data_IF_834199080939
#
_entry.id   IF_834199080939
#
_cell.length_a   1.000
_cell.length_b   1.000
_cell.length_c   1.000
_cell.angle_alpha   90.00
_cell.angle_beta   90.00
_cell.angle_gamma   90.00
#
_symmetry.space_group_name_H-M   'P 1'
#
loop_
_entity.id
_entity.type
_entity.pdbx_description
1 polymer ?
#
# COMPACT_ATOMS: atom_id res chain seq x y z
N UNK A 1 8.12 27.66 9.56
CA UNK A 1 7.99 27.13 8.31
C UNK A 1 8.83 28.33 7.95
N UNK A 2 9.58 27.73 7.23
CA UNK A 2 10.68 28.96 6.11
C UNK A 2 10.65 29.27 4.77
N UNK A 3 10.65 30.87 5.15
CA UNK A 3 10.18 31.26 3.58
C UNK A 3 10.87 31.41 2.60
N UNK A 4 10.93 31.34 1.22
CA UNK A 4 11.43 30.90 0.12
C UNK A 4 12.83 32.03 -0.01
N UNK A 5 12.79 33.11 0.38
CA UNK A 5 14.09 33.83 0.47
C UNK A 5 15.37 32.77 1.59
N UNK A 6 14.87 32.57 2.57
CA UNK A 6 15.40 32.11 3.61
C UNK A 6 16.13 30.27 3.34
N UNK A 7 15.22 29.91 2.25
CA UNK A 7 15.29 28.45 1.67
C UNK A 7 16.77 28.77 1.15
N UNK A 8 16.32 30.30 -0.06
CA UNK A 8 17.60 30.01 -0.84
C UNK A 8 19.01 30.52 -0.47
N UNK A 9 18.81 31.14 0.60
CA UNK A 9 20.00 31.62 1.35
C UNK A 9 20.63 30.43 2.03
N UNK A 10 19.73 29.80 2.84
CA UNK A 10 20.16 28.23 3.89
C UNK A 10 20.84 27.39 2.57
N UNK A 11 20.69 26.98 1.94
CA UNK A 11 20.64 25.98 1.00
C UNK A 11 21.90 26.54 0.12
N UNK A 12 22.35 27.50 -0.56
CA UNK A 12 23.32 27.93 -0.77
C UNK A 12 24.73 28.25 -0.02
N UNK A 13 24.53 28.44 1.05
CA UNK A 13 25.39 28.24 2.12
C UNK A 13 25.85 27.17 3.26
N UNK A 14 25.05 26.17 2.88
CA UNK A 14 25.11 24.71 3.27
C UNK A 14 26.29 24.22 3.22
N UNK A 15 26.94 24.03 4.03
CA UNK A 15 28.57 23.06 3.86
C UNK A 15 28.17 21.63 4.36
N UNK A 16 26.82 21.23 5.11
CA UNK A 16 26.63 19.83 5.37
C UNK A 16 26.26 19.25 4.51
N UNK A 17 26.71 17.67 4.33
CA UNK A 17 26.83 16.75 3.29
C UNK A 17 25.24 16.44 3.35
N UNK A 18 24.50 16.39 4.49
CA UNK A 18 22.95 16.27 3.97
C UNK A 18 22.10 17.25 4.79
N UNK A 19 20.86 17.08 3.87
CA UNK A 19 20.16 18.69 4.47
C UNK A 19 18.22 17.23 4.44
N UNK A 20 17.72 18.64 5.28
CA UNK A 20 15.83 17.62 5.55
C UNK A 20 15.05 18.84 4.67
N UNK A 21 14.18 18.13 4.22
CA UNK A 21 12.90 18.79 3.58
C UNK A 21 11.89 18.31 4.96
N UNK A 22 10.96 18.90 5.27
CA UNK A 22 10.43 19.10 6.30
C UNK A 22 8.56 19.06 6.10
N UNK A 23 7.64 18.26 6.38
CA UNK A 23 6.06 19.12 6.77
C UNK A 23 5.81 18.56 8.00
N UNK A 24 4.57 17.94 8.82
CA UNK A 24 4.29 17.87 9.82
C UNK A 24 4.10 16.53 9.54
N UNK A 25 4.30 16.25 8.57
CA UNK A 25 3.74 14.59 8.54
C UNK A 25 4.87 13.80 7.65
N UNK A 26 6.37 14.77 7.15
CA UNK A 26 7.24 13.73 7.24
C UNK A 26 8.24 14.47 6.74
N UNK A 27 9.68 13.57 7.17
CA UNK A 27 10.48 14.45 6.32
C UNK A 27 11.62 13.58 5.85
N UNK A 28 12.14 14.34 4.77
CA UNK A 28 13.07 13.82 4.06
C UNK A 28 14.54 14.23 4.15
N UNK A 29 15.42 13.30 4.06
CA UNK A 29 16.63 13.38 4.67
C UNK A 29 17.42 13.02 3.13
N UNK A 30 18.46 14.09 2.33
CA UNK A 30 18.63 14.04 1.03
C UNK A 30 19.88 14.69 1.22
N UNK A 31 21.11 14.16 0.23
CA UNK A 31 21.95 15.00 0.31
C UNK A 31 21.96 16.74 -0.35
N UNK A 32 22.79 17.58 0.39
CA UNK A 32 22.60 18.78 0.14
C UNK A 32 22.57 18.92 -1.69
N UNK A 33 23.91 18.68 -1.75
CA UNK A 33 23.85 18.69 -3.60
C UNK A 33 22.55 18.58 -4.05
N UNK A 34 21.73 17.61 -3.81
CA UNK A 34 20.53 17.23 -4.42
C UNK A 34 19.27 18.64 -4.08
N UNK A 35 19.73 19.19 -3.29
CA UNK A 35 18.77 20.26 -2.54
C UNK A 35 18.79 21.73 -3.14
N UNK A 36 20.42 21.94 -3.61
CA UNK A 36 20.77 22.69 -4.43
C UNK A 36 20.05 22.98 -5.77
N UNK A 37 19.30 21.83 -5.98
CA UNK A 37 18.85 22.25 -7.69
C UNK A 37 17.15 21.98 -7.23
N UNK A 38 16.93 22.23 -6.25
CA UNK A 38 14.96 22.78 -5.73
C UNK A 38 15.25 24.34 -5.31
N UNK A 39 14.61 25.06 -6.48
CA UNK A 39 14.66 26.59 -6.02
C UNK A 39 13.38 26.44 -5.61
N UNK A 40 12.21 26.19 -5.29
CA UNK A 40 11.38 26.44 -4.37
C UNK A 40 10.81 24.70 -3.73
N UNK A 41 10.80 24.56 -2.58
CA UNK A 41 10.52 23.20 -2.07
C UNK A 41 8.98 23.45 -1.49
N UNK A 42 7.96 24.65 -1.51
CA UNK A 42 6.70 24.66 -0.98
C UNK A 42 5.66 23.63 -1.71
N UNK A 43 5.86 23.23 -3.38
CA UNK A 43 5.10 22.43 -4.14
C UNK A 43 5.33 21.18 -3.86
N UNK A 44 6.13 20.62 -3.71
CA UNK A 44 6.67 19.51 -3.61
C UNK A 44 6.20 19.12 -1.89
N UNK A 45 6.81 19.62 -1.25
CA UNK A 45 6.24 19.33 0.30
C UNK A 45 4.60 19.72 0.35
N UNK A 46 3.83 19.87 -0.37
CA UNK A 46 2.47 20.52 -0.44
C UNK A 46 1.98 18.49 -0.57
N UNK A 47 2.90 18.37 -2.26
CA UNK A 47 2.71 17.45 -2.46
C UNK A 47 2.43 16.00 -1.39
N UNK A 48 3.39 16.15 -0.79
CA UNK A 48 4.44 15.41 0.49
C UNK A 48 3.01 15.06 1.33
N UNK A 49 2.70 16.17 1.58
CA UNK A 49 1.19 15.95 2.85
C UNK A 49 0.21 15.62 2.26
N UNK A 50 -0.10 15.98 0.86
CA UNK A 50 -1.47 15.33 0.63
C UNK A 50 -1.01 13.46 0.68
N UNK A 51 -0.20 13.16 -0.25
CA UNK A 51 0.58 11.81 -0.17
C UNK A 51 0.16 11.46 1.28
N UNK A 52 0.69 12.02 2.23
CA UNK A 52 0.65 11.36 3.56
C UNK A 52 -0.84 11.52 3.83
N UNK A 53 -1.15 12.24 4.04
CA UNK A 53 -3.17 12.91 4.23
C UNK A 53 -3.59 10.99 3.73
N UNK A 54 -3.38 11.54 2.01
CA UNK A 54 -3.85 9.75 1.67
C UNK A 54 -3.53 8.29 2.68
N UNK A 55 -2.13 7.95 2.96
CA UNK A 55 -1.68 7.35 3.65
C UNK A 55 -2.38 7.13 5.06
N UNK A 56 -2.98 7.82 5.65
CA UNK A 56 -3.51 8.08 6.90
C UNK A 56 -4.49 7.71 6.73
N UNK A 57 -5.37 8.44 5.85
CA UNK A 57 -6.60 8.12 5.46
C UNK A 57 -6.89 6.56 5.00
N UNK A 58 -5.99 5.71 4.11
CA UNK A 58 -6.29 4.70 3.70
C UNK A 58 -6.22 3.70 5.56
N UNK A 59 -4.99 3.85 6.29
CA UNK A 59 -4.69 2.99 7.62
C UNK A 59 -5.67 3.48 8.60
N UNK A 60 -6.83 4.35 8.36
CA UNK A 60 -7.23 4.56 9.19
C UNK A 60 -6.75 5.03 10.65
N UNK A 61 -5.85 6.23 10.16
CA UNK A 61 -5.00 6.96 11.63
C UNK A 61 -5.39 8.26 11.34
N UNK A 62 -5.34 8.81 12.62
CA UNK A 62 -5.75 10.44 12.52
C UNK A 62 -4.28 10.58 12.13
N UNK A 63 -4.84 12.22 11.47
CA UNK A 63 -4.07 13.30 10.70
C UNK A 63 -3.94 14.54 11.49
N UNK A 64 -2.95 15.35 11.71
CA UNK A 64 -1.85 14.95 11.07
C UNK A 64 -1.11 13.97 11.67
N UNK A 65 0.25 13.06 11.17
CA UNK A 65 0.67 12.06 12.38
C UNK A 65 1.27 12.71 13.67
N UNK A 66 1.12 11.81 14.79
CA UNK A 66 1.68 11.84 15.86
C UNK A 66 3.02 12.65 15.66
N UNK A 67 3.69 11.86 14.78
CA UNK A 67 4.99 11.92 15.20
C UNK A 67 5.37 11.59 13.31
N UNK A 68 5.85 12.91 12.39
CA UNK A 68 6.87 12.90 10.95
C UNK A 68 6.69 11.25 10.73
N UNK A 69 6.88 11.07 9.76
CA UNK A 69 7.58 9.65 8.94
C UNK A 69 8.87 10.31 8.34
N UNK A 70 10.01 9.69 7.77
CA UNK A 70 11.32 9.61 8.17
C UNK A 70 11.63 8.84 6.89
N UNK A 71 12.04 9.71 5.57
CA UNK A 71 13.02 9.00 4.62
C UNK A 71 14.34 9.34 4.21
N UNK A 72 14.84 8.46 4.71
CA UNK A 72 16.75 8.95 4.60
C UNK A 72 17.26 8.39 3.21
N UNK A 73 17.75 9.00 2.57
CA UNK A 73 18.73 8.54 1.27
C UNK A 73 20.17 8.42 1.66
N UNK A 74 20.53 7.18 1.63
CA UNK A 74 22.17 7.01 2.03
C UNK A 74 22.98 6.17 1.07
N UNK A 75 24.27 6.04 1.16
CA UNK A 75 25.13 5.19 0.45
C UNK A 75 24.69 3.70 1.10
N UNK A 76 24.91 3.54 2.27
CA UNK A 76 24.98 2.49 3.25
C UNK A 76 23.50 2.14 4.05
N UNK A 77 22.72 1.32 3.27
CA UNK A 77 21.38 1.06 4.24
C UNK A 77 21.52 -0.74 4.27
N UNK A 78 21.01 -1.04 5.46
CA UNK A 78 20.80 -2.09 6.02
C UNK A 78 20.95 -3.66 4.83
N UNK A 79 19.32 -3.23 3.96
CA UNK A 79 19.12 -4.09 2.98
C UNK A 79 18.41 -3.85 2.03
N UNK A 80 18.21 -4.72 0.76
CA UNK A 80 17.63 -4.00 -0.21
C UNK A 80 17.87 -2.70 -1.09
N UNK A 81 16.74 -2.07 -2.16
CA UNK A 81 16.92 -1.05 -2.61
C UNK A 81 16.64 -0.12 -2.02
N UNK A 82 15.35 -0.29 -1.12
CA UNK A 82 15.08 0.46 -0.14
C UNK A 82 14.57 -0.54 0.92
N UNK A 83 14.55 0.11 2.14
CA UNK A 83 13.20 -0.76 3.56
C UNK A 83 12.66 0.02 4.13
N UNK A 84 11.39 -0.47 4.92
CA UNK A 84 10.66 0.41 6.12
C UNK A 84 11.33 0.39 7.17
N UNK A 85 10.68 0.94 8.09
CA UNK A 85 11.44 1.06 9.04
C UNK A 85 11.09 2.98 9.56
N UNK A 86 11.60 3.26 11.10
CA UNK A 86 11.41 4.51 11.22
C UNK A 86 13.37 4.95 11.93
N UNK A 87 14.14 5.63 10.63
CA UNK A 87 13.75 5.83 9.36
C UNK A 87 13.40 4.95 8.39
N UNK A 88 12.26 4.78 7.11
CA UNK A 88 12.90 4.34 5.86
C UNK A 88 13.83 5.05 5.29
N UNK A 89 14.91 4.20 4.97
CA UNK A 89 16.27 4.10 3.71
C UNK A 89 15.92 3.93 2.63
N UNK A 90 16.98 4.52 1.59
CA UNK A 90 16.72 4.11 0.26
C UNK A 90 18.45 4.56 0.04
N UNK A 91 18.74 4.07 -0.94
CA UNK A 91 19.93 4.17 -1.52
C UNK A 91 19.91 5.73 -2.98
N UNK A 92 21.00 6.55 -2.55
CA UNK A 92 20.88 7.67 -3.47
C UNK A 92 20.35 7.91 -4.41
N UNK A 93 20.69 7.37 -5.40
CA UNK A 93 19.98 6.73 -7.00
C UNK A 93 18.42 7.22 -6.87
N UNK A 94 17.80 7.15 -5.67
CA UNK A 94 16.29 7.12 -5.12
C UNK A 94 15.87 8.33 -4.60
N UNK A 95 16.85 9.43 -4.48
CA UNK A 95 16.78 10.82 -4.21
C UNK A 95 15.88 11.29 -5.46
N UNK A 96 15.83 11.26 -6.80
CA UNK A 96 14.96 11.83 -7.51
C UNK A 96 13.84 11.64 -7.44
N UNK A 97 13.33 10.20 -7.07
CA UNK A 97 11.99 10.00 -6.79
C UNK A 97 11.52 10.64 -5.52
N UNK A 98 11.85 10.82 -4.60
CA UNK A 98 11.55 11.69 -3.29
C UNK A 98 11.54 13.52 -3.80
N UNK A 99 12.19 14.08 -4.61
CA UNK A 99 12.20 15.78 -4.40
C UNK A 99 12.11 16.05 -5.77
N UNK A 100 11.93 15.01 -7.03
CA UNK A 100 11.74 15.90 -8.10
C UNK A 100 10.03 15.70 -8.85
N UNK A 101 9.49 16.99 -8.18
CA UNK A 101 7.90 16.74 -8.28
C UNK A 101 7.44 16.71 -10.06
N UNK A 102 8.02 16.91 -10.48
CA UNK A 102 7.87 16.43 -12.59
C UNK A 102 7.80 14.65 -12.23
N UNK A 103 8.75 14.63 -11.99
CA UNK A 103 8.84 12.90 -12.03
C UNK A 103 8.12 12.01 -11.36
N UNK A 104 7.56 12.87 -10.13
CA UNK A 104 6.37 12.62 -8.71
C UNK A 104 4.99 12.21 -9.86
N UNK A 105 4.45 13.40 -10.58
CA UNK A 105 3.44 13.62 -10.90
C UNK A 105 3.18 12.71 -12.88
N UNK A 106 4.36 12.65 -13.32
CA UNK A 106 4.47 11.87 -14.35
C UNK A 106 4.49 10.74 -14.22
N UNK A 107 5.42 9.91 -13.31
CA UNK A 107 6.27 8.05 -13.17
C UNK A 107 5.39 8.10 -11.94
N UNK A 108 5.09 8.83 -10.59
CA UNK A 108 4.69 8.21 -9.41
C UNK A 108 6.26 7.89 -8.83
N UNK A 109 6.00 7.34 -7.55
CA UNK A 109 6.91 6.85 -6.20
C UNK A 109 6.85 5.78 -6.28
N UNK A 110 6.75 4.89 -6.60
CA UNK A 110 5.77 3.34 -5.93
C UNK A 110 6.90 2.46 -4.82
N UNK A 111 8.21 3.21 -4.73
CA UNK A 111 9.44 2.55 -4.09
C UNK A 111 9.03 3.01 -2.19
N UNK A 112 8.47 4.39 -2.30
CA UNK A 112 8.64 5.03 -1.12
C UNK A 112 7.07 4.95 -0.18
N UNK A 113 6.46 4.85 -1.52
CA UNK A 113 5.15 4.70 -0.86
C UNK A 113 4.62 3.68 -0.31
N UNK A 114 5.51 2.43 -0.74
CA UNK A 114 5.38 0.92 -0.63
C UNK A 114 6.07 0.77 0.94
N UNK A 115 7.31 0.91 0.90
CA UNK A 115 7.72 1.32 2.18
C UNK A 115 6.58 2.17 3.52
N UNK A 116 6.39 3.12 2.96
CA UNK A 116 5.12 3.94 3.84
C UNK A 116 4.21 2.37 4.16
N UNK A 117 3.39 1.98 3.35
CA UNK A 117 2.59 1.06 3.22
C UNK A 117 2.94 -0.12 4.88
N UNK A 118 4.21 -0.72 4.27
CA UNK A 118 4.76 -1.35 5.33
C UNK A 118 4.46 -0.53 7.25
N UNK A 119 4.93 0.77 7.08
CA UNK A 119 4.74 1.22 8.27
C UNK A 119 2.98 1.38 8.58
N UNK A 120 2.25 1.01 7.80
CA UNK A 120 1.14 0.84 8.70
C UNK A 120 0.18 -0.50 8.83
N UNK A 121 1.33 -1.23 8.02
CA UNK A 121 0.55 -2.91 8.49
C UNK A 121 0.63 -3.26 9.62
N UNK A 122 -0.56 -3.81 9.94
CA UNK A 122 -0.79 -3.85 11.82
C UNK A 122 -1.21 -5.71 11.65
N UNK A 123 0.01 -6.24 12.67
CA UNK A 123 -0.24 -7.66 12.96
C UNK A 123 -2.06 -8.35 12.86
N UNK A 124 -2.57 -7.38 12.69
CA UNK A 124 -4.24 -8.18 13.14
C UNK A 124 -4.42 -8.76 11.86
N UNK A 125 -4.44 -7.93 10.77
CA UNK A 125 -4.88 -8.27 9.29
C UNK A 125 -3.70 -8.69 8.43
N UNK A 126 -2.53 -8.89 8.51
CA UNK A 126 -1.75 -9.43 8.10
C UNK A 126 -1.16 -10.83 8.15
N UNK A 127 -1.24 -11.50 7.33
CA UNK A 127 -0.63 -12.90 7.25
C UNK A 127 0.65 -13.56 6.60
N UNK A 128 1.62 -13.24 7.62
CA UNK A 128 3.15 -13.46 6.77
C UNK A 128 3.27 -14.70 6.70
N UNK A 129 4.21 -15.69 5.72
CA UNK A 129 4.68 -14.50 4.79
C UNK A 129 3.85 -14.16 3.60
N UNK A 130 2.35 -14.79 3.90
CA UNK A 130 1.64 -13.85 1.98
C UNK A 130 1.50 -12.62 1.90
N UNK A 131 1.15 -11.99 3.35
CA UNK A 131 0.67 -10.52 2.97
C UNK A 131 1.92 -9.62 2.95
N UNK A 132 2.75 -9.97 3.66
CA UNK A 132 4.25 -8.89 3.99
C UNK A 132 4.38 -7.94 2.99
N UNK A 133 4.79 -8.70 1.61
CA UNK A 133 5.14 -7.64 -0.05
C UNK A 133 3.61 -7.30 -0.72
N UNK A 134 2.98 -7.78 -0.04
CA UNK A 134 1.23 -7.33 -0.86
C UNK A 134 0.70 -6.61 -0.38
N UNK A 135 0.00 -6.58 1.32
CA UNK A 135 -0.83 -5.31 1.46
C UNK A 135 -0.33 -4.03 1.63
N UNK A 136 1.46 -4.26 1.73
CA UNK A 136 1.99 -2.82 1.40
C UNK A 136 1.82 -2.02 0.40
N UNK A 137 1.28 -2.50 -0.63
CA UNK A 137 1.12 -2.30 -1.84
C UNK A 137 -0.24 -1.44 -2.35
N UNK A 138 -1.17 -1.44 -1.02
CA UNK A 138 -2.24 -1.01 -1.20
C UNK A 138 -2.23 0.28 -1.10
N UNK A 139 -0.92 0.75 -0.79
CA UNK A 139 -0.79 2.22 -0.22
C UNK A 139 -0.33 2.72 -1.60
N UNK A 140 0.38 2.16 -2.15
CA UNK A 140 1.12 2.55 -3.37
C UNK A 140 0.10 2.70 -4.91
N UNK A 141 -0.92 1.88 -4.63
CA UNK A 141 -2.10 2.00 -5.46
C UNK A 141 -2.76 2.71 -5.35
N UNK A 142 -3.53 3.20 -4.00
CA UNK A 142 -4.82 4.35 -3.32
C UNK A 142 -3.81 5.74 -3.51
N UNK A 143 -2.38 5.81 -3.28
CA UNK A 143 -1.81 7.13 -3.63
C UNK A 143 -1.79 7.36 -4.80
N UNK A 144 -1.35 6.86 -5.45
CA UNK A 144 -1.28 6.56 -7.16
C UNK A 144 -2.68 7.15 -7.76
N UNK A 145 -3.77 6.61 -7.52
CA UNK A 145 -4.97 6.68 -7.77
C UNK A 145 -5.68 7.82 -7.24
N UNK A 146 -5.51 8.30 -6.00
CA UNK A 146 -6.32 9.29 -5.41
C UNK A 146 -5.43 10.57 -5.68
N UNK A 147 -4.21 10.10 -5.79
CA UNK A 147 -3.54 11.86 -5.45
C UNK A 147 -2.53 12.22 -6.46
N UNK A 148 -2.19 11.24 -7.28
CA UNK A 148 -1.49 11.47 -8.32
C UNK A 148 -2.07 11.49 -9.52
N UNK A 149 -3.36 10.85 -9.47
CA UNK A 149 -4.09 10.68 -10.55
C UNK A 149 -3.78 9.53 -11.75
N UNK A 150 -2.99 8.55 -11.40
CA UNK A 150 -1.79 7.41 -12.32
C UNK A 150 -2.69 6.58 -11.96
N UNK A 151 -3.64 5.91 -13.27
CA UNK A 151 -3.95 5.47 -13.44
C UNK A 151 -3.25 3.33 -12.83
N UNK A 152 -3.77 2.96 -12.19
CA UNK A 152 -3.06 1.77 -11.55
C UNK A 152 -2.09 1.11 -12.66
N UNK A 153 -3.16 0.80 -13.52
CA UNK A 153 -2.41 -0.03 -14.92
C UNK A 153 -0.79 1.14 -15.87
N UNK A 154 -0.68 1.83 -15.46
CA UNK A 154 0.14 2.59 -15.08
C UNK A 154 1.54 2.79 -14.08
N UNK A 155 1.09 2.65 -13.25
CA UNK A 155 1.32 3.22 -11.61
C UNK A 155 2.51 1.70 -11.46
N UNK A 156 2.78 0.47 -11.91
CA UNK A 156 3.92 -0.39 -11.74
C UNK A 156 3.71 -1.38 -12.87
N UNK A 157 4.50 -2.36 -13.55
CA UNK A 157 4.47 -2.76 -14.32
C UNK A 157 3.66 -4.26 -14.15
N UNK A 158 4.19 -4.81 -13.04
CA UNK A 158 2.95 -6.33 -12.32
C UNK A 158 1.67 -5.81 -12.66
N UNK A 159 1.01 -4.28 -12.85
CA UNK A 159 -0.16 -4.11 -12.59
C UNK A 159 -1.02 -3.45 -13.78
N UNK A 160 0.16 -4.21 -14.55
CA UNK A 160 -0.63 -4.00 -16.11
C UNK A 160 -1.36 -4.90 -16.17
N UNK A 161 -2.86 -4.71 -17.01
CA UNK A 161 -3.89 -5.85 -17.02
C UNK A 161 -3.62 -7.32 -17.43
N UNK A 162 -2.11 -7.15 -18.48
CA UNK A 162 -1.92 -8.45 -18.97
C UNK A 162 -1.20 -9.29 -18.08
N UNK A 163 -0.29 -8.57 -17.64
CA UNK A 163 0.62 -9.40 -16.23
C UNK A 163 -0.24 -9.98 -14.92
N UNK A 164 -1.18 -9.31 -15.01
CA UNK A 164 -2.09 -9.59 -13.66
C UNK A 164 -2.92 -10.92 -14.32
N UNK A 165 -3.75 -10.31 -15.51
CA UNK A 165 -4.76 -11.43 -16.25
C UNK A 165 -3.84 -12.68 -15.93
N UNK A 166 -2.36 -13.06 -16.66
CA UNK A 166 -1.61 -13.91 -16.20
C UNK A 166 -1.85 -14.45 -14.59
N UNK A 167 -1.01 -13.77 -14.56
CA UNK A 167 -0.99 -14.28 -13.02
C UNK A 167 -1.78 -14.93 -12.26
N UNK A 168 -3.43 -14.75 -12.18
CA UNK A 168 -4.63 -15.18 -11.70
C UNK A 168 -4.60 -16.58 -12.52
N UNK A 169 -4.29 -16.30 -14.00
CA UNK A 169 -4.68 -17.88 -14.64
C UNK A 169 -3.50 -18.84 -14.14
N UNK A 170 -2.32 -18.24 -13.83
CA UNK A 170 -0.82 -19.23 -13.46
C UNK A 170 -1.06 -19.95 -11.92
N UNK A 171 -1.97 -18.77 -11.31
CA UNK A 171 -2.63 -19.57 -9.67
C UNK A 171 -3.82 -20.66 -10.10
N UNK A 172 -4.79 -20.12 -10.63
CA UNK A 172 -6.39 -21.10 -10.84
C UNK A 172 -5.53 -22.28 -11.38
N UNK A 173 -4.60 -21.94 -12.52
CA UNK A 173 -4.42 -23.69 -13.12
C UNK A 173 -3.57 -24.61 -12.57
N UNK A 174 -3.14 -24.20 -10.96
CA UNK A 174 -2.26 -24.49 -10.26
C UNK A 174 -3.29 -25.21 -9.00
N UNK A 175 -4.55 -25.27 -9.47
CA UNK A 175 -5.08 -25.35 -8.21
C UNK A 175 -5.58 -23.84 -6.96
N UNK A 176 -5.44 -22.94 -7.58
CA UNK A 176 -5.16 -21.73 -6.06
C UNK A 176 -4.27 -22.08 -4.65
N UNK A 177 -3.44 -22.92 -4.97
CA UNK A 177 -2.62 -23.77 -3.58
C UNK A 177 -2.07 -21.95 -2.69
N UNK A 178 -2.77 -22.24 -1.59
CA UNK A 178 -2.53 -21.32 -0.81
C UNK A 178 -0.66 -20.34 -0.78
N UNK A 179 0.40 -21.93 -0.59
CA UNK A 179 1.73 -21.84 -0.71
C UNK A 179 2.03 -21.07 -1.77
N UNK A 180 1.55 -20.81 -2.91
CA UNK A 180 1.81 -19.60 -4.01
C UNK A 180 1.12 -18.45 -4.06
N UNK A 181 -0.31 -18.21 -3.13
CA UNK A 181 -0.64 -16.88 -2.73
C UNK A 181 0.28 -16.15 -2.22
N UNK A 182 1.19 -15.26 -2.69
CA UNK A 182 2.06 -14.68 -1.97
C UNK A 182 2.61 -13.11 -2.83
N UNK A 183 3.11 -12.22 -2.26
CA UNK A 183 3.05 -10.89 -3.23
C UNK A 183 1.84 -10.09 -3.93
N UNK A 184 2.46 -10.38 -5.50
CA UNK A 184 1.45 -10.08 -6.30
C UNK A 184 0.31 -10.71 -6.85
N UNK A 185 0.48 -11.84 -6.95
CA UNK A 185 -0.85 -13.02 -6.42
C UNK A 185 -1.86 -12.74 -5.35
N UNK A 186 -0.91 -12.73 -3.85
CA UNK A 186 -2.12 -11.92 -2.79
C UNK A 186 -2.31 -10.65 -3.28
N UNK A 187 -1.60 -9.50 -3.64
CA UNK A 187 -2.42 -8.42 -4.16
C UNK A 187 -3.83 -8.39 -4.91
N UNK A 188 -3.68 -9.43 -5.85
CA UNK A 188 -4.82 -9.35 -6.77
C UNK A 188 -6.03 -9.85 -6.43
N UNK A 189 -6.23 -10.68 -4.85
CA UNK A 189 -6.90 -10.51 -3.98
C UNK A 189 -7.99 -9.30 -3.61
N UNK A 190 -7.17 -8.60 -3.07
CA UNK A 190 -7.12 -7.27 -2.37
C UNK A 190 -7.46 -6.16 -3.93
N UNK A 191 -7.06 -6.26 -5.09
CA UNK A 191 -7.21 -5.09 -5.74
C UNK A 191 -8.63 -5.85 -6.34
N UNK A 192 -8.93 -6.86 -6.70
CA UNK A 192 -10.65 -7.24 -7.25
C UNK A 192 -11.72 -6.65 -6.15
N UNK A 193 -11.66 -6.94 -4.70
CA UNK A 193 -12.44 -6.94 -3.57
C UNK A 193 -12.34 -5.11 -3.72
N UNK A 194 -11.43 -4.43 -4.49
CA UNK A 194 -11.35 -2.75 -4.40
C UNK A 194 -12.02 -2.90 -5.49
N UNK A 195 -11.81 -2.79 -6.70
CA UNK A 195 -12.61 -2.95 -8.05
C UNK A 195 -14.05 -3.05 -8.20
N UNK A 196 -14.48 -4.12 -7.17
CA UNK A 196 -15.80 -4.30 -7.02
C UNK A 196 -16.53 -2.91 -5.93
N UNK A 197 -15.91 -3.14 -5.20
CA UNK A 197 -16.72 -2.53 -3.79
C UNK A 197 -15.87 -1.10 -3.26
N UNK A 198 -14.68 -0.65 -4.27
CA UNK A 198 -14.31 0.65 -3.54
C UNK A 198 -13.39 0.80 -2.63
N UNK A 199 -12.56 1.38 -2.03
CA UNK A 199 -11.81 2.10 -1.24
C UNK A 199 -12.45 2.01 0.43
N UNK A 200 -13.78 2.58 0.13
CA UNK A 200 -14.30 2.73 1.96
C UNK A 200 -14.22 1.41 2.72
N UNK A 201 -14.51 0.12 2.04
CA UNK A 201 -14.70 -0.81 3.08
C UNK A 201 -13.28 -1.11 3.83
N UNK A 202 -12.30 -1.03 2.83
CA UNK A 202 -10.42 -1.20 3.51
C UNK A 202 -10.87 -0.61 4.88
N UNK A 203 -11.02 1.22 4.51
CA UNK A 203 -10.92 2.14 5.50
C UNK A 203 -11.51 1.62 6.70
N UNK A 204 -13.01 1.28 6.51
CA UNK A 204 -13.66 1.13 7.94
C UNK A 204 -13.18 0.08 8.39
N UNK A 205 -12.82 -1.37 7.20
CA UNK A 205 -12.59 -2.54 8.16
C UNK A 205 -10.79 -2.06 8.76
N UNK A 206 -9.64 -1.35 8.35
CA UNK A 206 -8.42 -1.05 9.38
C UNK A 206 -9.03 -0.23 10.31
N UNK A 207 -9.78 0.64 10.28
CA UNK A 207 -10.35 1.51 11.73
C UNK A 207 -11.14 0.28 12.53
N UNK A 208 -11.96 -0.91 12.32
CA UNK A 208 -12.23 -1.54 13.12
C UNK A 208 -11.11 -2.41 13.63
N UNK A 209 -10.31 -2.78 12.73
CA UNK A 209 -9.19 -4.07 13.35
C UNK A 209 -8.64 -3.42 14.73
N UNK A 210 -8.30 -2.02 14.32
CA UNK A 210 -7.57 -1.03 15.31
C UNK A 210 -8.21 -0.83 17.05
N UNK A 211 -9.38 -1.66 16.70
CA UNK A 211 -10.23 -1.50 18.22
C UNK A 211 -10.27 -3.28 18.99
N UNK A 212 -9.67 -4.01 17.92
CA UNK A 212 -10.14 -5.46 18.34
C UNK A 212 -9.29 -5.85 19.23
N UNK A 213 -9.75 -6.42 20.65
CA UNK A 213 -8.65 -7.21 21.34
C UNK A 213 -8.58 -8.40 20.93
N UNK A 214 -7.23 -9.18 21.57
CA UNK A 214 -7.57 -10.78 21.21
C UNK A 214 -7.49 -11.21 20.27
N UNK A 215 -7.21 -10.58 18.72
CA UNK A 215 -6.39 -11.46 17.56
C UNK A 215 -6.44 -12.63 17.67
N UNK A 216 -6.69 -13.68 16.69
CA UNK A 216 -5.65 -14.78 16.96
C UNK A 216 -4.19 -14.65 16.34
N UNK A 217 -3.08 -15.35 16.57
CA UNK A 217 -2.13 -15.23 15.74
C UNK A 217 -1.83 -16.03 14.68
N UNK A 218 -2.86 -17.43 14.48
CA UNK A 218 -2.25 -17.85 13.47
C UNK A 218 -3.08 -17.35 12.09
N UNK A 219 -2.83 -17.33 10.79
CA UNK A 219 -3.12 -16.69 9.41
C UNK A 219 -4.31 -17.54 9.14
N UNK A 220 -4.56 -18.72 9.45
CA UNK A 220 -6.25 -19.05 9.17
C UNK A 220 -7.24 -18.88 9.68
N UNK A 221 -7.33 -18.27 10.96
CA UNK A 221 -7.97 -17.68 12.16
C UNK A 221 -8.19 -16.31 11.47
N UNK A 222 -7.43 -15.59 11.42
CA UNK A 222 -6.89 -14.24 10.76
C UNK A 222 -7.83 -14.13 9.34
N UNK A 223 -7.69 -14.81 7.98
CA UNK A 223 -8.25 -15.24 7.23
C UNK A 223 -9.92 -15.08 7.25
N UNK A 224 -10.03 -15.77 8.30
CA UNK A 224 -11.57 -16.21 8.72
C UNK A 224 -12.18 -15.08 8.73
N UNK A 225 -11.69 -14.50 9.95
CA UNK A 225 -12.18 -13.00 10.00
C UNK A 225 -12.21 -11.96 9.36
N UNK A 226 -11.20 -11.92 8.65
CA UNK A 226 -10.61 -11.13 7.53
C UNK A 226 -12.37 -11.35 6.57
N UNK A 227 -12.46 -12.57 5.79
CA UNK A 227 -13.89 -12.78 5.55
C UNK A 227 -14.83 -12.04 5.82
N UNK A 228 -15.10 -12.51 7.20
CA UNK A 228 -16.20 -12.30 8.01
C UNK A 228 -16.75 -10.86 7.97
N UNK A 229 -15.83 -10.10 8.59
CA UNK A 229 -15.79 -8.40 8.53
C UNK A 229 -16.15 -8.06 6.99
N UNK A 230 -14.96 -8.37 6.03
CA UNK A 230 -15.43 -7.89 4.82
C UNK A 230 -16.43 -8.11 4.08
N UNK A 231 -17.18 -9.32 4.00
CA UNK A 231 -18.13 -9.67 3.81
C UNK A 231 -19.73 -8.94 4.47
N UNK A 232 -19.27 -8.52 6.03
CA UNK A 232 -20.27 -7.66 6.55
C UNK A 232 -20.47 -6.26 6.11
N UNK A 233 -19.19 -5.63 5.92
CA UNK A 233 -19.11 -4.46 5.75
C UNK A 233 -19.50 -3.79 4.22
N UNK A 234 -19.88 -5.27 3.36
CA UNK A 234 -19.92 -4.95 1.91
C UNK A 234 -21.11 -5.97 1.52
N UNK A 235 -22.10 -5.85 2.69
CA UNK A 235 -23.42 -6.79 2.72
C UNK A 235 -23.48 -7.58 1.86
N UNK A 236 -22.47 -8.54 1.28
CA UNK A 236 -22.39 -9.71 0.53
C UNK A 236 -21.22 -10.69 0.98
N UNK A 237 -22.35 -12.20 0.84
CA UNK A 237 -21.49 -13.60 1.17
C UNK A 237 -20.37 -13.61 -0.09
N UNK A 238 -18.77 -13.37 0.46
CA UNK A 238 -17.47 -13.37 -0.29
C UNK A 238 -16.89 -15.10 0.13
N UNK A 239 -17.93 -15.58 0.22
CA UNK A 239 -16.56 -17.16 0.51
C UNK A 239 -16.41 -17.87 -0.21
N UNK A 240 -17.74 -17.84 -1.71
CA UNK A 240 -16.97 -18.27 -2.61
C UNK A 240 -15.63 -17.99 -3.45
N UNK A 241 -15.99 -16.04 -3.23
CA UNK A 241 -14.85 -15.58 -3.90
C UNK A 241 -13.24 -16.25 -3.46
N UNK A 242 -13.38 -15.80 -1.94
CA UNK A 242 -12.24 -16.67 -1.12
C UNK A 242 -11.49 -18.01 -0.95
N UNK A 243 -12.67 -18.68 -1.09
CA UNK A 243 -12.64 -20.05 -1.65
C UNK A 243 -12.12 -20.29 -3.09
N UNK A 244 -12.42 -19.83 -3.99
CA UNK A 244 -11.77 -19.66 -5.37
C UNK A 244 -10.29 -19.25 -5.22
N UNK A 245 -10.10 -18.14 -4.38
CA UNK A 245 -8.71 -17.85 -3.95
C UNK A 245 -7.93 -18.44 -3.25
N UNK A 246 -8.34 -19.85 -2.60
CA UNK A 246 -7.53 -20.84 -2.47
C UNK A 246 -7.54 -20.76 -0.89
N UNK A 247 -8.42 -19.65 -0.14
CA UNK A 247 -8.07 -19.50 1.50
C UNK A 247 -9.13 -20.66 1.67
N UNK A 248 -8.69 -20.89 3.49
CA UNK A 248 -9.25 -22.18 4.19
C UNK A 248 -10.24 -21.47 4.99
N UNK A 249 -11.54 -21.65 4.34
CA UNK A 249 -12.58 -20.73 5.15
C UNK A 249 -12.95 -22.08 5.89
N UNK A 250 -13.38 -21.77 7.10
CA UNK A 250 -13.68 -22.14 8.63
C UNK A 250 -15.34 -22.43 8.30
N UNK A 251 -15.96 -23.82 8.34
CA UNK A 251 -17.62 -23.96 8.15
C UNK A 251 -18.45 -23.04 9.13
N UNK A 252 -18.06 -22.86 10.02
CA UNK A 252 -18.82 -21.87 10.99
C UNK A 252 -18.62 -20.61 10.15
N UNK A 253 -17.72 -19.88 9.67
CA UNK A 253 -18.02 -19.00 9.43
C UNK A 253 -18.48 -18.65 8.13
N UNK A 254 -18.37 -19.84 7.09
CA UNK A 254 -19.50 -19.51 6.29
C UNK A 254 -21.05 -19.79 6.27
N UNK A 255 -21.05 -20.75 7.19
CA UNK A 255 -22.18 -20.53 7.41
C UNK A 255 -22.58 -19.16 8.20
N UNK A 256 -22.08 -18.51 8.91
CA UNK A 256 -22.62 -17.37 9.73
C UNK A 256 -22.81 -16.30 8.63
N UNK A 257 -22.42 -16.61 7.02
CA UNK A 257 -22.32 -15.39 6.07
C UNK A 257 -23.33 -15.80 5.21
N UNK A 258 -24.21 -16.91 5.41
CA UNK A 258 -25.18 -17.45 4.66
C UNK A 258 -26.93 -16.76 4.44
N UNK A 259 -26.82 -15.87 5.43
CA UNK A 259 -28.09 -14.61 5.24
C UNK A 259 -27.65 -13.66 4.75
N UNK A 260 -26.44 -13.30 3.90
CA UNK A 260 -25.71 -12.57 3.15
C UNK A 260 -26.52 -12.71 1.73
N UNK A 261 -26.27 -11.83 0.80
CA UNK A 261 -26.94 -12.09 -0.47
C UNK A 261 -25.18 -12.53 -0.94
N UNK A 262 -25.18 -13.56 -1.81
CA UNK A 262 -23.97 -14.56 -2.11
C UNK A 262 -23.21 -13.88 -3.35
N UNK A 263 -22.20 -13.12 -3.48
CA UNK A 263 -21.60 -12.59 -4.16
C UNK A 263 -21.37 -13.96 -5.97
N UNK A 264 -21.69 -14.10 -6.62
CA UNK A 264 -21.82 -15.59 -7.81
C UNK A 264 -21.63 -15.16 -8.92
N UNK A 265 -21.19 -13.52 -8.84
CA UNK A 265 -20.59 -13.16 -9.95
C UNK A 265 -19.30 -12.41 -9.88
N UNK A 266 -18.16 -13.68 -9.02
CA UNK A 266 -17.25 -12.32 -8.62
C UNK A 266 -15.96 -12.40 -9.83
N UNK A 267 -15.13 -11.77 -9.85
CA UNK A 267 -14.12 -11.65 -10.63
C UNK A 267 -13.75 -13.45 -11.13
N UNK A 268 -13.04 -13.71 -10.16
CA UNK A 268 -12.48 -15.27 -10.69
C UNK A 268 -13.64 -15.98 -11.60
N UNK A 269 -15.10 -16.01 -11.63
CA UNK A 269 -15.64 -16.74 -12.15
C UNK A 269 -15.08 -17.03 -14.09
N UNK A 270 -14.71 -15.67 -14.50
CA UNK A 270 -14.76 -16.22 -16.00
C UNK A 270 -13.36 -17.05 -16.34
N UNK A 271 -12.28 -17.22 -15.23
CA UNK A 271 -11.59 -18.10 -15.33
C UNK A 271 -11.46 -19.65 -14.43
N UNK A 272 -12.58 -19.55 -13.99
CA UNK A 272 -12.91 -20.86 -13.69
C UNK A 272 -14.17 -22.01 -14.65
N UNK A 273 -14.56 -20.93 -15.40
CA UNK A 273 -15.86 -21.34 -16.31
C UNK A 273 -15.33 -21.56 -17.72
N UNK A 274 -13.40 -21.79 -18.20
CA UNK A 274 -12.91 -22.00 -18.91
C UNK A 274 -12.45 -23.67 -19.90
N UNK A 275 -12.46 -24.55 -18.86
CA UNK A 275 -12.84 -25.40 -18.46
C UNK A 275 -14.12 -26.99 -18.79
N UNK A 276 -14.54 -26.46 -19.82
CA UNK A 276 -15.16 -27.92 -20.63
C UNK A 276 -14.31 -28.26 -22.15
#
# INVERSE_FOLDING_TARGET
KTSLEEWKSCVQNNLGPWGELATDNIILTVPTASLKALEDPEPLLQLWDDMMQAVARLAAQPFPFQRPERIVADVQISCGWMHAGYPIMCHLESVQELINLTTMRSGGLWGPIHELGHNQQRHGWEFPPHTTEATCNLWSVYVHETVLGIPRAQAHPALKPEEREKRIKDHLQKGAPLGNWNVWTALETYLQLQEAFGWEPFIHLFAEYQTLSDLPKDNRSKMNIWVKKFSEAVQKNLVPFFEAWGWPIEKEVADSLTSLPCWQDHPLKVYMSTEE
#
